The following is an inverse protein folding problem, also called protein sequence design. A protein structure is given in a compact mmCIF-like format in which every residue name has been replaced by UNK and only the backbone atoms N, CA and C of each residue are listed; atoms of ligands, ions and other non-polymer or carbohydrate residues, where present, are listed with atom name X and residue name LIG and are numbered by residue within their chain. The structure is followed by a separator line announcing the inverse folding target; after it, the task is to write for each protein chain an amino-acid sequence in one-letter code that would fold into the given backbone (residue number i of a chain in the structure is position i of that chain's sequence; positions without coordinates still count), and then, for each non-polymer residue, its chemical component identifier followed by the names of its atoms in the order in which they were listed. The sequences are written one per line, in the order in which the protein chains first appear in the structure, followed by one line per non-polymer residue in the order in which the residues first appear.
data_IF_429212032438
#
_entry.id   IF_429212032438
#
_cell.length_a   1.000
_cell.length_b   1.000
_cell.length_c   1.000
_cell.angle_alpha   90.00
_cell.angle_beta   90.00
_cell.angle_gamma   90.00
#
_symmetry.space_group_name_H-M   'P 1'
#
loop_
_entity.id
_entity.type
_entity.pdbx_description
1 polymer ?
#
# COMPACT_ATOMS: atom_id res chain seq x y z
N UNK A 1 43.00 -32.89 -15.47
CA UNK A 1 42.19 -32.69 -15.11
C UNK A 1 40.64 -32.96 -16.09
N UNK A 2 39.97 -33.81 -16.45
CA UNK A 2 38.85 -33.77 -17.41
C UNK A 2 38.09 -33.15 -16.92
N UNK A 3 37.51 -31.73 -17.05
CA UNK A 3 35.60 -31.07 -16.96
C UNK A 3 35.17 -32.48 -17.45
N UNK A 4 34.23 -33.11 -16.36
CA UNK A 4 33.28 -33.73 -16.55
C UNK A 4 32.05 -32.99 -16.42
N UNK A 5 31.63 -32.29 -17.89
CA UNK A 5 30.37 -31.67 -18.25
C UNK A 5 29.12 -32.80 -17.29
N UNK A 6 28.39 -31.99 -16.57
CA UNK A 6 27.32 -32.66 -15.92
C UNK A 6 26.48 -33.57 -17.14
N UNK A 7 25.99 -34.52 -17.01
CA UNK A 7 24.85 -34.89 -17.57
C UNK A 7 23.42 -34.02 -17.66
N UNK A 8 22.45 -34.15 -18.51
CA UNK A 8 21.21 -33.19 -17.98
C UNK A 8 20.52 -34.08 -17.03
N UNK A 9 20.85 -35.65 -16.50
CA UNK A 9 20.37 -36.34 -15.72
C UNK A 9 20.66 -35.54 -14.21
N UNK A 10 21.90 -35.22 -14.09
CA UNK A 10 22.91 -34.76 -13.09
C UNK A 10 22.28 -33.23 -12.47
N UNK A 11 22.13 -32.58 -13.66
CA UNK A 11 21.86 -31.45 -13.75
C UNK A 11 20.37 -31.12 -13.22
N UNK A 12 19.52 -31.45 -13.81
CA UNK A 12 17.77 -32.32 -13.11
C UNK A 12 18.02 -32.72 -11.62
N UNK A 13 18.79 -33.61 -11.04
CA UNK A 13 18.81 -33.85 -9.99
C UNK A 13 19.25 -32.42 -8.83
N UNK A 14 20.35 -31.89 -9.38
CA UNK A 14 21.02 -30.77 -8.59
C UNK A 14 19.71 -29.55 -8.20
N UNK A 15 18.52 -29.76 -9.64
CA UNK A 15 17.35 -28.93 -9.24
C UNK A 15 16.61 -29.53 -7.97
N UNK A 16 16.17 -30.96 -8.16
CA UNK A 16 15.34 -31.55 -7.22
C UNK A 16 15.90 -30.86 -5.87
N UNK A 17 17.28 -31.33 -5.78
CA UNK A 17 17.70 -31.39 -4.44
C UNK A 17 17.84 -29.39 -4.39
N UNK A 18 18.17 -28.52 -5.24
CA UNK A 18 17.95 -27.40 -4.62
C UNK A 18 16.41 -26.54 -4.39
N UNK A 19 15.29 -27.27 -4.98
CA UNK A 19 13.75 -27.43 -4.49
C UNK A 19 13.43 -27.95 -3.25
N UNK A 20 13.97 -28.83 -2.90
CA UNK A 20 13.73 -29.20 -1.47
C UNK A 20 14.61 -28.33 -0.35
N UNK A 21 15.61 -28.02 -0.81
CA UNK A 21 16.29 -26.61 0.39
C UNK A 21 15.73 -25.45 0.21
N UNK A 22 15.16 -25.14 -1.17
CA UNK A 22 14.23 -24.01 -1.01
C UNK A 22 13.27 -23.86 -0.19
N UNK A 23 12.26 -25.51 -0.08
CA UNK A 23 11.01 -25.52 0.10
C UNK A 23 11.56 -25.56 2.15
N UNK A 24 12.25 -26.53 2.51
CA UNK A 24 12.69 -26.09 3.94
C UNK A 24 13.23 -24.70 4.43
N UNK A 25 14.21 -23.95 3.80
CA UNK A 25 13.99 -22.81 3.42
C UNK A 25 12.62 -21.60 4.21
N UNK A 26 11.74 -21.69 3.12
CA UNK A 26 10.50 -21.69 3.05
C UNK A 26 9.75 -21.71 4.61
N UNK A 27 9.45 -23.14 5.01
CA UNK A 27 9.46 -23.65 6.19
C UNK A 27 9.65 -22.86 7.52
N UNK A 28 11.15 -23.24 7.67
CA UNK A 28 11.83 -22.35 8.83
C UNK A 28 11.18 -21.00 9.05
N UNK A 29 11.28 -20.46 7.56
CA UNK A 29 10.75 -19.04 7.89
C UNK A 29 9.35 -18.53 7.89
N UNK A 30 8.37 -19.74 7.59
CA UNK A 30 6.91 -19.54 8.41
C UNK A 30 6.78 -20.11 10.12
N UNK A 31 7.85 -21.02 10.16
CA UNK A 31 7.75 -21.04 11.51
C UNK A 31 8.53 -20.03 12.62
N UNK A 32 9.58 -19.17 12.10
CA UNK A 32 10.07 -17.89 12.43
C UNK A 32 8.54 -16.92 12.76
N UNK A 33 7.66 -16.83 11.56
CA UNK A 33 6.50 -16.01 11.35
C UNK A 33 5.91 -16.13 12.66
N UNK A 34 5.44 -17.62 13.02
CA UNK A 34 4.80 -18.17 13.93
C UNK A 34 5.22 -17.85 15.44
N UNK A 35 6.77 -18.12 15.67
CA UNK A 35 7.31 -17.47 16.68
C UNK A 35 7.24 -15.96 16.89
N UNK A 36 7.16 -15.65 16.37
CA UNK A 36 7.36 -14.03 16.17
C UNK A 36 5.63 -13.55 16.75
N UNK A 37 4.53 -14.09 16.15
CA UNK A 37 3.24 -14.14 16.62
C UNK A 37 3.54 -14.52 18.23
N UNK A 38 3.64 -15.87 18.63
CA UNK A 38 3.66 -16.31 19.83
C UNK A 38 4.34 -15.13 20.65
N UNK A 39 5.44 -14.33 20.33
CA UNK A 39 6.36 -13.27 20.99
C UNK A 39 5.34 -12.05 21.35
N UNK A 40 4.59 -11.64 20.20
CA UNK A 40 4.33 -10.78 20.33
C UNK A 40 2.82 -10.88 21.41
N UNK A 41 2.02 -12.06 21.36
CA UNK A 41 0.82 -12.06 22.13
C UNK A 41 1.49 -12.33 23.98
N UNK A 42 2.53 -12.09 23.88
CA UNK A 42 3.00 -12.62 25.10
C UNK A 42 3.35 -10.98 25.58
N UNK A 43 4.27 -10.26 25.19
CA UNK A 43 4.05 -9.00 25.93
C UNK A 43 3.02 -8.11 25.62
N UNK A 44 2.92 -6.64 27.02
CA UNK A 44 1.78 -6.19 26.64
C UNK A 44 2.10 -5.31 25.50
N UNK A 45 1.19 -4.85 24.53
CA UNK A 45 1.59 -4.25 23.47
C UNK A 45 2.08 -2.81 24.22
N UNK A 46 3.12 -2.24 23.71
CA UNK A 46 3.96 -1.35 24.03
C UNK A 46 2.98 -0.11 23.64
N UNK A 47 3.02 0.81 24.39
CA UNK A 47 2.25 1.82 24.28
C UNK A 47 2.84 3.17 22.73
N UNK A 48 1.68 2.74 21.97
CA UNK A 48 2.19 3.62 20.68
C UNK A 48 2.76 2.21 19.01
N UNK A 49 3.35 1.52 19.83
CA UNK A 49 3.52 0.59 18.50
C UNK A 49 1.77 0.06 18.05
N UNK A 50 2.23 -0.16 16.27
CA UNK A 50 0.87 -0.53 16.00
C UNK A 50 0.78 -1.90 16.37
N UNK A 51 -0.23 -2.39 16.92
CA UNK A 51 -0.05 -3.76 17.29
C UNK A 51 -0.69 -4.88 16.28
N UNK A 52 -0.30 -4.40 14.76
CA UNK A 52 -0.84 -4.93 13.76
C UNK A 52 0.07 -5.87 13.03
N UNK A 53 -0.94 -7.08 12.59
CA UNK A 53 -0.42 -8.22 11.49
C UNK A 53 0.00 -7.59 10.24
N UNK A 54 -0.14 -6.29 10.20
CA UNK A 54 -0.07 -5.61 8.67
C UNK A 54 0.96 -4.44 8.82
N UNK A 55 2.60 -4.63 8.43
CA UNK A 55 4.00 -3.81 8.36
C UNK A 55 4.18 -3.45 6.70
N UNK A 56 3.14 -2.83 6.39
CA UNK A 56 3.22 -2.69 4.84
C UNK A 56 4.69 -2.16 4.70
N UNK A 57 5.30 -1.01 5.54
CA UNK A 57 6.54 -0.36 5.39
C UNK A 57 7.52 -1.05 5.43
N UNK A 58 7.81 -2.25 6.41
CA UNK A 58 8.88 -3.50 6.34
C UNK A 58 8.80 -4.00 5.72
N UNK A 59 7.54 -4.28 5.26
CA UNK A 59 7.71 -5.47 3.83
C UNK A 59 7.92 -4.91 2.81
N UNK A 60 7.29 -3.80 2.03
CA UNK A 60 8.52 -3.10 1.36
C UNK A 60 9.98 -3.06 1.36
N UNK A 61 10.78 -2.65 2.24
CA UNK A 61 12.07 -2.66 3.05
C UNK A 61 12.35 -3.92 2.05
N UNK A 62 11.76 -5.00 2.45
CA UNK A 62 12.69 -6.44 2.46
C UNK A 62 12.12 -6.57 0.72
N UNK A 63 10.59 -6.11 0.44
CA UNK A 63 10.71 -6.12 -1.44
C UNK A 63 12.00 -5.32 -2.08
N UNK A 64 12.72 -4.26 -1.66
CA UNK A 64 13.68 -3.92 -1.90
C UNK A 64 14.85 -4.04 -1.96
N UNK A 65 15.03 -4.51 -0.47
CA UNK A 65 16.34 -5.47 -0.44
C UNK A 65 16.47 -6.41 -1.33
N UNK A 66 15.69 -7.18 -1.47
CA UNK A 66 15.60 -8.77 -2.55
C UNK A 66 15.48 -7.99 -4.03
N UNK A 67 14.96 -7.04 -4.31
CA UNK A 67 15.35 -6.51 -5.83
C UNK A 67 16.64 -5.87 -6.22
N UNK A 68 17.28 -5.33 -5.28
CA UNK A 68 18.50 -5.23 -5.75
C UNK A 68 19.14 -6.39 -5.35
N UNK A 69 19.48 -7.29 -5.16
CA UNK A 69 20.29 -8.30 -4.59
C UNK A 69 19.92 -9.58 -5.75
N UNK A 70 18.58 -9.72 -6.53
CA UNK A 70 18.34 -10.44 -7.89
C UNK A 70 18.89 -10.05 -8.80
N UNK A 71 19.47 -8.89 -9.16
CA UNK A 71 20.65 -8.43 -10.21
C UNK A 71 21.50 -9.71 -10.70
N UNK A 72 21.62 -10.40 -11.66
CA UNK A 72 22.15 -11.28 -12.58
C UNK A 72 22.08 -12.79 -12.55
N UNK A 73 20.49 -13.04 -12.34
CA UNK A 73 19.87 -14.34 -12.77
C UNK A 73 18.09 -14.25 -12.83
N UNK A 74 17.69 -13.59 -11.93
CA UNK A 74 16.19 -13.93 -12.02
C UNK A 74 15.84 -12.17 -11.90
N UNK A 75 13.85 -12.23 -12.92
CA UNK A 75 13.59 -11.24 -13.06
C UNK A 75 13.10 -10.63 -11.65
N UNK A 76 13.41 -9.19 -11.75
CA UNK A 76 13.01 -8.23 -10.62
C UNK A 76 11.46 -8.84 -10.03
N UNK A 77 10.37 -8.67 -11.17
CA UNK A 77 9.07 -8.53 -10.87
C UNK A 77 8.80 -10.12 -10.45
N UNK A 78 9.72 -11.58 -10.95
CA UNK A 78 9.21 -12.49 -10.56
C UNK A 78 9.59 -12.88 -9.18
N UNK A 79 11.10 -12.29 -8.30
CA UNK A 79 11.41 -12.13 -7.07
C UNK A 79 10.61 -11.51 -6.11
N UNK A 80 9.77 -10.66 -6.62
CA UNK A 80 8.92 -9.53 -5.84
C UNK A 80 7.47 -10.22 -5.98
N UNK A 81 6.94 -10.97 -6.82
CA UNK A 81 5.88 -11.71 -7.00
C UNK A 81 5.94 -13.16 -5.75
N UNK A 82 7.28 -14.08 -6.01
CA UNK A 82 7.33 -14.82 -4.90
C UNK A 82 7.24 -14.66 -3.68
N UNK A 83 8.30 -13.21 -3.24
CA UNK A 83 8.41 -12.99 -1.77
C UNK A 83 7.01 -12.12 -1.23
N UNK A 84 6.39 -11.97 -2.23
CA UNK A 84 4.79 -11.65 -2.68
C UNK A 84 3.54 -12.28 -1.70
N UNK A 85 3.87 -13.77 -2.88
CA UNK A 85 3.05 -14.87 -1.88
C UNK A 85 3.48 -14.86 -0.53
N UNK A 86 4.59 -15.76 -0.52
CA UNK A 86 5.38 -16.08 0.81
C UNK A 86 4.59 -15.23 2.17
N UNK A 87 4.89 -13.84 1.80
CA UNK A 87 4.22 -13.16 2.98
C UNK A 87 2.78 -12.77 3.47
N UNK A 88 2.09 -12.83 2.10
CA UNK A 88 1.12 -12.79 2.14
C UNK A 88 -0.38 -14.34 2.69
N UNK A 89 0.28 -15.30 2.05
CA UNK A 89 0.19 -16.52 3.15
C UNK A 89 0.76 -16.86 4.26
N UNK A 90 1.42 -15.77 4.75
CA UNK A 90 1.47 -16.16 6.68
C UNK A 90 1.06 -14.74 7.63
N UNK A 91 0.19 -14.02 6.85
CA UNK A 91 -0.44 -13.21 7.22
C UNK A 91 -1.80 -13.92 8.25
N UNK A 92 -2.18 -15.11 7.54
CA UNK A 92 -2.81 -16.27 8.31
C UNK A 92 -2.65 -16.83 10.14
N UNK A 93 -1.02 -16.26 10.01
CA UNK A 93 -0.92 -17.21 11.21
C UNK A 93 -0.92 -15.45 12.50
N UNK A 94 -0.97 -14.37 12.06
CA UNK A 94 -1.07 -13.41 12.82
C UNK A 94 -2.70 -12.76 12.69
N UNK A 95 -3.44 -12.74 11.69
CA UNK A 95 -4.95 -12.85 11.38
C UNK A 95 -5.73 -12.91 10.05
N UNK A 96 -6.92 -13.24 10.15
CA UNK A 96 -7.70 -13.98 9.51
C UNK A 96 -8.08 -12.87 8.17
N UNK A 97 -6.88 -12.54 7.27
CA UNK A 97 -6.57 -11.01 6.21
C UNK A 97 -7.89 -11.73 5.44
N UNK A 98 -8.76 -10.65 4.85
CA UNK A 98 -9.82 -10.76 3.94
C UNK A 98 -9.45 -9.20 3.16
N UNK A 99 -9.77 -9.21 1.64
CA UNK A 99 -9.45 -8.32 0.76
C UNK A 99 -11.02 -7.90 -0.10
N UNK A 100 -11.81 -6.94 0.36
CA UNK A 100 -12.49 -6.23 -0.28
C UNK A 100 -12.12 -5.46 -1.80
N UNK A 101 -12.26 -5.70 -2.82
CA UNK A 101 -12.02 -5.28 -4.21
C UNK A 101 -13.02 -4.29 -4.81
N UNK A 102 -12.93 -2.68 -4.60
CA UNK A 102 -13.61 -2.20 -5.29
C UNK A 102 -13.86 -2.27 -7.24
N UNK A 103 -14.59 -2.57 -7.21
CA UNK A 103 -14.90 -3.15 -8.59
C UNK A 103 -16.95 -2.61 -9.56
N UNK A 104 -16.96 -1.74 -9.77
CA UNK A 104 -18.24 -1.25 -10.25
C UNK A 104 -18.86 -2.09 -11.04
N UNK A 105 -18.01 -2.20 -12.24
CA UNK A 105 -18.30 -3.31 -13.33
C UNK A 105 -18.05 -4.60 -13.32
N UNK A 106 -17.59 -4.79 -12.01
CA UNK A 106 -16.52 -6.50 -11.65
C UNK A 106 -15.76 -6.43 -12.42
N UNK A 107 -14.88 -5.52 -12.58
CA UNK A 107 -13.31 -5.18 -13.22
C UNK A 107 -12.44 -6.89 -12.86
N UNK A 108 -12.50 -7.63 -13.46
CA UNK A 108 -11.42 -8.73 -13.56
C UNK A 108 -9.95 -8.07 -13.25
N UNK A 109 -9.19 -7.15 -14.15
CA UNK A 109 -8.18 -6.75 -13.57
C UNK A 109 -8.27 -5.88 -12.50
N UNK A 110 -8.93 -5.30 -11.63
CA UNK A 110 -8.81 -4.89 -9.83
C UNK A 110 -8.90 -6.15 -9.27
N UNK A 111 -9.50 -7.47 -9.69
CA UNK A 111 -9.17 -8.76 -9.04
C UNK A 111 -8.11 -9.45 -9.17
N UNK A 112 -7.29 -9.16 -10.22
CA UNK A 112 -6.19 -10.21 -10.30
C UNK A 112 -5.25 -8.92 -10.16
N UNK A 113 -4.91 -7.67 -9.93
CA UNK A 113 -4.49 -6.68 -9.02
C UNK A 113 -4.11 -6.89 -7.93
N UNK A 114 -5.37 -7.45 -7.21
CA UNK A 114 -5.59 -7.28 -5.75
C UNK A 114 -5.10 -9.10 -5.41
N UNK A 115 -5.53 -9.86 -6.30
CA UNK A 115 -4.44 -11.30 -6.09
C UNK A 115 -3.53 -11.17 -6.34
N UNK A 116 -2.58 -10.33 -6.98
CA UNK A 116 -0.98 -10.75 -7.81
C UNK A 116 -0.33 -9.96 -6.20
N UNK A 117 -0.97 -9.04 -5.51
CA UNK A 117 -0.38 -8.59 -4.12
C UNK A 117 -0.35 -9.44 -2.71
N UNK A 118 -2.08 -10.02 -2.92
CA UNK A 118 -2.49 -11.00 -1.69
C UNK A 118 -2.33 -12.02 -1.91
N UNK A 119 -1.40 -12.06 -3.01
CA UNK A 119 -1.54 -13.96 -3.02
C UNK A 119 -2.88 -14.75 -3.42
N UNK A 120 -2.58 -16.23 -3.32
CA UNK A 120 -2.97 -16.85 -4.34
C UNK A 120 -4.42 -17.46 -3.03
N UNK A 121 -3.88 -17.47 -1.62
CA UNK A 121 -4.73 -18.36 -0.97
C UNK A 121 -5.65 -16.96 0.30
N UNK A 122 -5.50 -15.71 -0.31
CA UNK A 122 -6.14 -14.31 0.03
C UNK A 122 -7.86 -14.50 0.25
N UNK A 123 -9.09 -14.75 0.84
CA UNK A 123 -10.14 -14.80 0.92
C UNK A 123 -10.78 -13.03 0.02
N UNK A 124 -11.36 -13.21 -1.17
CA UNK A 124 -11.55 -11.76 -1.64
C UNK A 124 -12.78 -11.72 -1.99
N UNK A 125 -13.36 -10.47 -1.81
CA UNK A 125 -14.85 -10.48 -2.31
C UNK A 125 -14.63 -9.20 -3.02
N UNK A 126 -15.60 -9.26 -4.30
CA UNK A 126 -16.16 -7.73 -5.59
C UNK A 126 -16.86 -7.11 -4.96
N UNK A 127 -16.64 -5.69 -4.55
CA UNK A 127 -17.34 -5.04 -4.08
C UNK A 127 -17.91 -4.00 -5.03
N UNK A 128 -19.03 -3.77 -5.52
CA UNK A 128 -19.46 -3.06 -6.72
C UNK A 128 -19.95 -1.46 -6.44
N UNK A 129 -19.40 -0.93 -5.29
CA UNK A 129 -19.72 0.53 -4.87
C UNK A 129 -18.08 0.73 -3.43
N UNK A 130 -18.08 1.96 -3.51
CA UNK A 130 -16.90 2.36 -2.45
C UNK A 130 -17.36 2.08 -1.17
N UNK A 131 -19.08 2.40 -0.58
CA UNK A 131 -19.80 2.13 0.31
C UNK A 131 -19.52 0.93 0.90
N UNK A 132 -19.74 -0.47 0.22
CA UNK A 132 -19.35 -1.81 0.30
C UNK A 132 -17.97 -2.15 0.93
N UNK A 133 -17.14 -1.17 -0.01
CA UNK A 133 -15.62 -1.55 0.95
C UNK A 133 -15.82 -1.13 2.50
N UNK A 134 -15.94 0.18 2.26
CA UNK A 134 -15.90 0.64 3.36
C UNK A 134 -16.88 -0.14 4.55
N UNK A 135 -17.90 -0.47 4.23
CA UNK A 135 -18.61 -1.62 5.15
C UNK A 135 -17.82 -2.90 5.47
N UNK A 136 -17.36 -3.14 4.41
CA UNK A 136 -16.13 -4.55 4.71
C UNK A 136 -14.88 -3.93 5.94
N UNK A 137 -14.72 -3.28 5.58
CA UNK A 137 -13.21 -2.41 6.59
C UNK A 137 -13.84 -2.25 7.67
N UNK A 138 -15.17 -2.58 8.06
CA UNK A 138 -15.60 -2.75 9.59
C UNK A 138 -14.87 -3.88 10.25
N UNK A 139 -14.89 -5.10 9.72
CA UNK A 139 -13.65 -6.04 10.20
C UNK A 139 -12.50 -5.22 10.16
N UNK A 140 -11.75 -5.69 11.37
CA UNK A 140 -10.19 -4.72 11.23
C UNK A 140 -9.31 -5.70 10.17
N UNK A 141 -9.59 -7.03 10.21
CA UNK A 141 -8.52 -7.81 9.17
C UNK A 141 -9.15 -8.15 7.92
N UNK A 142 -9.67 -7.20 7.65
CA UNK A 142 -10.46 -6.76 6.06
C UNK A 142 -9.39 -5.21 5.75
N UNK A 143 -8.79 -5.96 4.44
CA UNK A 143 -8.04 -5.22 3.38
C UNK A 143 -8.96 -4.39 2.00
N UNK A 144 -9.23 -2.90 1.89
CA UNK A 144 -10.14 -2.74 0.91
C UNK A 144 -9.35 -2.09 -0.25
N UNK A 145 -9.46 -2.39 -1.48
CA UNK A 145 -8.73 -2.17 -2.43
C UNK A 145 -9.81 -1.25 -3.46
N UNK A 146 -8.72 0.28 -3.96
CA UNK A 146 -9.75 1.20 -4.04
C UNK A 146 -9.12 1.89 -5.13
N UNK A 147 -9.70 1.79 -6.22
CA UNK A 147 -9.32 2.58 -7.90
C UNK A 147 -8.48 4.16 -7.26
N UNK A 148 -7.76 4.31 -8.19
CA UNK A 148 -6.99 5.77 -7.90
C UNK A 148 -7.92 6.24 -8.14
N UNK A 149 -8.11 7.84 -7.41
CA UNK A 149 -9.09 8.70 -7.60
C UNK A 149 -8.86 9.29 -9.10
N UNK A 150 -9.82 9.99 -9.48
CA UNK A 150 -9.35 10.40 -11.08
C UNK A 150 -10.28 11.79 -11.03
N UNK A 151 -10.56 12.59 -12.00
CA UNK A 151 -11.26 13.99 -12.03
C UNK A 151 -13.00 13.60 -12.54
N UNK A 152 -13.61 13.90 -11.86
CA UNK A 152 -15.52 13.84 -12.43
C UNK A 152 -15.97 12.28 -12.29
N UNK A 153 -15.17 11.48 -11.06
CA UNK A 153 -15.86 10.12 -10.56
C UNK A 153 -17.21 10.78 -10.22
N UNK A 154 -17.60 9.45 -10.21
CA UNK A 154 -19.36 8.87 -10.01
C UNK A 154 -18.96 9.25 -8.21
N UNK A 155 -18.35 8.31 -7.88
CA UNK A 155 -18.08 7.98 -6.40
C UNK A 155 -16.93 8.17 -6.04
N UNK A 156 -16.83 9.27 -5.74
CA UNK A 156 -15.71 10.08 -5.14
C UNK A 156 -15.64 9.40 -3.77
N UNK A 157 -14.34 8.78 -3.52
CA UNK A 157 -14.35 7.81 -1.85
C UNK A 157 -13.48 7.73 -1.04
N UNK A 158 -12.09 9.26 -1.61
CA UNK A 158 -11.32 9.69 -0.61
C UNK A 158 -11.44 10.20 0.23
N UNK A 159 -12.32 11.85 -0.02
CA UNK A 159 -13.07 12.50 1.01
C UNK A 159 -13.62 11.57 2.17
N UNK A 160 -13.98 10.20 2.14
CA UNK A 160 -14.42 9.72 3.27
C UNK A 160 -13.19 9.45 4.50
N UNK A 161 -11.80 9.76 4.22
CA UNK A 161 -10.44 8.80 5.03
C UNK A 161 -10.42 10.24 5.48
N UNK A 162 -10.80 11.95 5.18
CA UNK A 162 -10.28 12.73 6.01
C UNK A 162 -10.91 13.30 6.99
N UNK A 163 -10.93 12.40 8.10
CA UNK A 163 -11.46 12.16 9.29
C UNK A 163 -10.36 11.44 10.63
N UNK A 164 -9.89 12.52 11.43
CA UNK A 164 -9.41 12.38 12.56
C UNK A 164 -9.96 11.13 13.68
N UNK A 165 -10.60 10.43 13.61
CA UNK A 165 -11.19 9.19 14.19
C UNK A 165 -10.35 8.11 13.97
N UNK A 166 -10.13 7.46 14.99
CA UNK A 166 -8.96 6.09 15.15
C UNK A 166 -9.93 5.35 14.38
N UNK A 167 -10.78 4.86 14.09
CA UNK A 167 -11.73 3.68 13.27
C UNK A 167 -11.73 4.24 11.69
N UNK A 168 -10.83 5.42 11.44
CA UNK A 168 -10.98 5.13 9.93
C UNK A 168 -9.90 4.91 9.25
N UNK A 169 -9.69 4.28 7.75
CA UNK A 169 -9.53 3.52 7.87
C UNK A 169 -7.95 4.37 7.03
N UNK A 170 -7.01 4.10 6.64
CA UNK A 170 -5.77 4.61 5.88
C UNK A 170 -5.53 4.03 5.17
N UNK A 171 -4.93 4.66 3.64
CA UNK A 171 -4.30 4.29 2.58
C UNK A 171 -2.75 4.06 3.39
N UNK A 172 -2.46 2.88 2.58
CA UNK A 172 -1.15 1.62 3.71
C UNK A 172 -0.22 0.77 2.42
N UNK A 173 -0.98 1.13 1.34
CA UNK A 173 -0.10 0.72 0.60
C UNK A 173 -0.25 1.27 -1.39
N UNK A 174 0.24 1.65 -2.46
CA UNK A 174 -0.14 1.38 -3.79
C UNK A 174 0.39 0.19 -4.79
N UNK A 175 -0.47 -0.32 -5.73
CA UNK A 175 -0.48 -1.43 -6.61
C UNK A 175 0.02 -0.84 -7.72
N UNK A 176 0.20 -1.44 -8.44
CA UNK A 176 0.90 -2.37 -8.43
C UNK A 176 2.36 -2.02 -7.60
N UNK A 177 3.09 -2.56 -6.56
CA UNK A 177 3.88 -2.34 -6.41
C UNK A 177 5.60 -2.78 -6.64
N UNK A 178 5.28 -4.17 -7.65
CA UNK A 178 6.30 -4.13 -8.32
C UNK A 178 5.68 -3.94 -10.36
N UNK A 179 6.56 -3.27 -11.10
CA UNK A 179 5.79 -3.41 -12.41
C UNK A 179 6.17 -4.35 -12.90
N UNK A 180 4.64 -4.86 -13.94
CA UNK A 180 5.01 -6.06 -14.21
C UNK A 180 4.49 -5.65 -16.11
N UNK A 181 5.36 -5.42 -16.73
CA UNK A 181 5.00 -4.67 -18.31
C UNK A 181 4.70 -5.82 -19.37
N UNK A 182 4.75 -6.94 -18.71
CA UNK A 182 3.83 -7.87 -19.94
C UNK A 182 2.83 -8.62 -19.07
N UNK A 183 2.21 -7.51 -18.03
CA UNK A 183 1.08 -8.15 -17.60
C UNK A 183 -0.08 -7.17 -18.45
N UNK A 184 -1.66 -8.12 -18.49
CA UNK A 184 -2.47 -7.55 -18.83
C UNK A 184 -3.30 -6.35 -18.37
N UNK A 185 -2.41 -5.68 -17.15
CA UNK A 185 -3.24 -5.01 -16.33
C UNK A 185 -2.29 -3.65 -15.94
N UNK A 186 -1.01 -3.51 -16.72
CA UNK A 186 0.16 -2.94 -16.56
C UNK A 186 -0.04 -1.20 -15.91
N UNK A 187 -1.49 -0.94 -16.46
CA UNK A 187 -1.92 0.80 -16.47
C UNK A 187 -3.23 0.78 -15.12
N UNK A 188 -3.39 -0.78 -14.77
CA UNK A 188 -4.31 -0.33 -13.48
C UNK A 188 -3.73 -0.42 -12.33
N UNK A 189 -3.77 1.02 -11.44
CA UNK A 189 -3.43 1.27 -9.81
C UNK A 189 -4.51 1.32 -9.11
N UNK A 190 -4.39 0.99 -7.80
CA UNK A 190 -4.88 1.00 -7.33
C UNK A 190 -4.50 1.34 -5.16
N UNK A 191 -5.10 2.03 -4.75
CA UNK A 191 -4.97 2.05 -3.20
C UNK A 191 -5.50 1.34 -2.00
N UNK A 192 -4.37 0.71 -1.26
CA UNK A 192 -4.97 -0.31 -0.28
C UNK A 192 -5.51 0.49 0.98
N UNK A 193 -6.47 0.42 1.41
CA UNK A 193 -6.86 0.94 2.69
C UNK A 193 -6.87 -0.34 3.76
N UNK A 194 -6.42 0.09 4.99
CA UNK A 194 -6.35 -0.76 6.22
C UNK A 194 -7.00 0.27 7.31
N UNK A 195 -7.23 -0.69 8.34
CA UNK A 195 -7.80 -0.40 9.66
C UNK A 195 -5.84 -0.12 10.55
N UNK A 196 -5.06 0.06 9.93
CA UNK A 196 -3.99 0.15 10.20
C UNK A 196 -3.26 1.59 9.83
N UNK A 197 -2.24 2.39 10.86
CA UNK A 197 -1.51 3.49 10.66
C UNK A 197 -0.47 3.40 9.44
N UNK A 198 -0.40 3.84 8.65
CA UNK A 198 0.78 3.94 7.72
C UNK A 198 2.55 4.01 8.59
N UNK A 199 3.26 3.09 7.67
CA UNK A 199 4.72 3.18 8.82
C UNK A 199 5.56 4.00 7.91
N UNK A 200 6.77 4.49 7.83
CA UNK A 200 7.61 4.85 7.28
C UNK A 200 8.72 3.54 6.64
N UNK A 201 8.41 3.58 5.23
CA UNK A 201 9.16 2.40 4.49
C UNK A 201 10.72 2.75 3.86
N UNK A 202 10.84 4.02 3.92
CA UNK A 202 12.63 4.92 3.80
C UNK A 202 12.66 5.11 2.63
N UNK A 203 11.03 5.28 1.48
CA UNK A 203 11.12 6.32 0.21
C UNK A 203 9.25 5.74 0.31
N UNK A 204 9.17 7.04 0.34
CA UNK A 204 7.31 6.91 0.85
C UNK A 204 6.78 8.20 0.05
N UNK A 205 4.89 8.18 -0.07
CA UNK A 205 4.62 8.73 -0.47
C UNK A 205 2.96 8.94 0.45
N UNK A 206 3.15 10.52 1.04
CA UNK A 206 2.03 10.47 1.77
C UNK A 206 1.10 11.17 1.21
N UNK A 207 -0.27 10.49 1.12
CA UNK A 207 -1.61 11.70 0.51
C UNK A 207 -2.17 12.16 1.45
N UNK A 208 -2.28 13.45 1.35
CA UNK A 208 -3.15 14.68 2.57
C UNK A 208 -4.28 15.18 1.79
N UNK A 209 -5.20 15.49 2.39
CA UNK A 209 -6.79 15.85 1.94
C UNK A 209 -6.47 17.06 2.34
N UNK A 210 -6.77 18.19 0.94
CA UNK A 210 -6.65 19.59 2.29
C UNK A 210 -9.13 20.18 2.23
N UNK A 211 -8.99 20.39 3.22
CA UNK A 211 -10.48 21.26 3.22
C UNK A 211 -10.52 22.29 2.87
N UNK A 212 -11.27 23.38 1.99
CA UNK A 212 -10.85 24.41 1.25
C UNK A 212 -12.27 25.02 0.79
N UNK A 213 -12.39 26.04 0.57
CA UNK A 213 -13.75 27.09 0.33
C UNK A 213 -13.78 26.72 -1.51
N UNK A 214 -15.09 26.77 -1.95
CA UNK A 214 -15.26 26.76 -3.08
C UNK A 214 -13.99 27.62 -4.06
N UNK A 215 -13.61 28.72 -3.84
CA UNK A 215 -12.57 29.51 -4.34
C UNK A 215 -11.16 29.14 -4.25
N UNK A 216 -11.09 28.18 -4.29
CA UNK A 216 -9.80 27.11 -4.50
C UNK A 216 -8.79 28.10 -4.53
N UNK A 217 -7.74 28.09 -4.01
CA UNK A 217 -6.45 28.76 -4.91
C UNK A 217 -5.95 27.96 -6.13
N UNK A 218 -5.13 28.58 -6.88
CA UNK A 218 -4.64 27.82 -8.16
C UNK A 218 -3.30 27.04 -7.55
N UNK A 219 -3.15 26.18 -8.54
CA UNK A 219 -2.48 25.28 -8.59
C UNK A 219 -0.71 25.71 -8.13
N UNK A 220 -0.64 26.60 -8.97
CA UNK A 220 0.77 27.56 -8.56
C UNK A 220 1.00 28.33 -6.92
N UNK A 221 -0.84 29.21 -6.37
CA UNK A 221 -0.40 29.11 -5.23
C UNK A 221 -0.82 28.33 -3.81
N UNK A 222 -1.14 27.15 -4.32
CA UNK A 222 -0.99 25.80 -3.92
C UNK A 222 0.39 25.52 -3.12
N UNK A 223 1.17 24.89 -4.41
CA UNK A 223 2.34 25.05 -4.74
C UNK A 223 3.19 25.79 -3.69
N UNK A 224 3.37 27.21 -3.70
CA UNK A 224 3.64 28.41 -3.07
C UNK A 224 3.80 28.22 -1.44
N UNK A 225 2.66 27.98 -1.34
CA UNK A 225 1.70 27.31 0.75
C UNK A 225 2.57 26.11 1.04
N UNK A 226 2.61 25.34 0.13
CA UNK A 226 3.25 23.84 0.76
C UNK A 226 4.96 24.48 0.85
N UNK A 227 5.68 25.17 0.18
CA UNK A 227 6.60 25.48 0.03
C UNK A 227 6.92 26.00 1.51
N UNK A 228 6.09 27.46 1.12
CA UNK A 228 6.60 27.73 2.91
C UNK A 228 6.61 27.21 3.86
N UNK A 229 5.54 25.90 4.44
CA UNK A 229 5.87 25.13 5.31
C UNK A 229 6.89 24.29 5.60
N UNK A 230 7.98 24.11 4.04
CA UNK A 230 8.83 23.04 4.13
C UNK A 230 8.21 21.77 3.42
N UNK A 231 6.87 21.84 2.78
CA UNK A 231 6.31 20.62 2.26
C UNK A 231 6.29 20.89 0.44
N UNK A 232 6.41 19.63 0.18
CA UNK A 232 6.35 19.49 -1.65
C UNK A 232 4.89 18.67 -1.86
N UNK A 233 4.20 18.96 -3.06
CA UNK A 233 3.35 18.09 -3.26
C UNK A 233 2.63 18.35 -4.81
N UNK A 234 2.01 17.09 -5.27
CA UNK A 234 1.25 17.81 -6.60
C UNK A 234 -0.25 17.21 -5.69
N UNK A 235 -1.32 17.65 -6.97
CA UNK A 235 -2.78 17.63 -6.81
C UNK A 235 -2.80 16.02 -7.96
N UNK A 236 -3.28 15.21 -6.85
CA UNK A 236 -3.68 14.03 -7.95
C UNK A 236 -5.48 13.77 -8.45
N UNK A 237 -6.37 14.51 -7.67
CA UNK A 237 -7.90 14.37 -7.76
C UNK A 237 -8.38 15.62 -6.87
N UNK A 238 -9.70 16.16 -7.41
CA UNK A 238 -10.24 17.20 -6.99
C UNK A 238 -11.84 16.88 -6.32
N UNK A 239 -12.16 17.18 -5.63
CA UNK A 239 -13.96 17.05 -5.72
C UNK A 239 -14.56 18.42 -4.83
N UNK A 240 -15.18 18.88 -5.82
CA UNK A 240 -16.67 19.98 -5.36
C UNK A 240 -17.50 19.97 -5.11
N UNK A 241 -18.30 19.71 -4.48
CA UNK A 241 -19.70 19.40 -4.03
C UNK A 241 -20.54 21.20 -2.88
N UNK A 242 -20.57 21.75 -3.97
CA UNK A 242 -21.28 22.86 -3.82
C UNK A 242 -21.15 23.72 -2.48
N UNK A 243 -22.11 24.10 -1.98
CA UNK A 243 -21.82 24.44 -0.55
C UNK A 243 -20.97 23.73 0.72
N UNK A 244 -20.32 22.58 0.70
CA UNK A 244 -19.19 22.32 1.23
C UNK A 244 -18.01 22.36 0.96
N UNK A 245 -17.83 22.78 0.43
CA UNK A 245 -16.40 23.35 -0.08
C UNK A 245 -15.75 22.52 -1.52
N UNK A 246 -14.38 22.69 -1.24
CA UNK A 246 -13.15 21.91 -2.39
C UNK A 246 -12.49 21.00 -1.40
N UNK A 247 -12.64 19.69 -1.82
CA UNK A 247 -11.28 18.98 -1.46
C UNK A 247 -10.67 18.47 -2.10
N UNK A 248 -8.84 18.60 -1.90
CA UNK A 248 -8.30 18.23 -2.99
C UNK A 248 -7.02 17.24 -2.41
N UNK A 249 -7.30 16.36 -3.30
CA UNK A 249 -5.84 14.83 -2.84
C UNK A 249 -4.87 15.51 -3.02
N UNK A 250 -3.55 15.71 -2.75
CA UNK A 250 -2.31 15.85 -2.62
C UNK A 250 -1.67 14.59 -2.23
N UNK A 251 -0.27 14.43 -3.16
CA UNK A 251 0.56 13.35 -2.87
C UNK A 251 1.87 14.32 -2.44
N UNK A 252 2.43 14.15 -1.74
CA UNK A 252 3.64 14.67 -1.12
C UNK A 252 4.99 13.26 -0.63
N UNK A 253 6.01 13.69 -1.44
CA UNK A 253 7.27 13.07 -1.43
C UNK A 253 7.58 13.18 0.15
N UNK A 254 7.99 12.11 0.71
CA UNK A 254 7.95 11.73 2.03
C UNK A 254 6.97 10.69 2.74
N UNK A 255 7.65 10.47 4.03
CA UNK A 255 6.37 10.29 4.76
C UNK A 255 6.25 11.68 5.95
N UNK A 256 5.10 11.64 6.14
CA UNK A 256 4.59 12.89 7.00
C UNK A 256 3.72 12.32 7.84
N UNK A 257 3.48 12.37 9.07
CA UNK A 257 3.09 11.63 10.35
C UNK A 257 1.76 12.78 10.07
N UNK A 258 0.82 11.95 10.78
CA UNK A 258 -0.72 12.73 11.04
C UNK A 258 -0.61 13.86 11.76
N UNK A 259 0.08 14.35 12.92
CA UNK A 259 0.43 14.93 13.87
C UNK A 259 1.38 16.22 13.41
N UNK A 260 2.29 15.96 12.24
CA UNK A 260 3.13 16.97 11.68
C UNK A 260 2.64 18.33 11.84
N UNK A 261 3.45 19.12 12.44
CA UNK A 261 3.47 20.63 13.19
C UNK A 261 3.06 21.62 11.37
N UNK A 262 3.33 20.91 10.70
CA UNK A 262 3.44 21.48 9.14
C UNK A 262 1.95 21.74 8.55
N UNK A 263 1.60 20.69 8.98
CA UNK A 263 -0.11 20.15 8.46
C UNK A 263 -0.81 21.72 9.21
N UNK A 264 -0.75 22.10 10.55
CA UNK A 264 -1.10 23.20 11.11
C UNK A 264 -0.63 24.29 10.37
N UNK A 265 0.37 24.43 9.98
CA UNK A 265 0.53 25.50 9.60
C UNK A 265 0.49 25.75 7.77
N UNK A 266 0.45 24.97 7.49
CA UNK A 266 -0.33 25.04 5.75
C UNK A 266 -1.83 25.59 6.22
N UNK A 267 -2.28 24.88 6.85
CA UNK A 267 -4.10 25.47 7.05
C UNK A 267 -3.83 26.89 7.86
N UNK A 268 -2.75 27.58 8.63
CA UNK A 268 -2.82 28.94 9.28
C UNK A 268 -2.06 29.84 8.31
N UNK A 269 -1.50 29.34 7.35
CA UNK A 269 -0.76 30.55 5.98
C UNK A 269 -1.87 30.69 5.29
N UNK A 270 -3.35 30.62 4.93
CA UNK A 270 -4.50 30.92 4.14
C UNK A 270 -5.57 30.30 5.08
N UNK A 271 -6.24 30.62 5.87
CA UNK A 271 -6.82 30.22 6.41
C UNK A 271 -8.36 30.57 6.03
N UNK A 272 -8.77 31.82 4.95
CA UNK A 272 -9.63 32.07 4.55
C UNK A 272 -10.01 31.11 3.59
N UNK A 273 -8.85 30.07 2.38
CA UNK A 273 -9.13 29.57 1.64
C UNK A 273 -8.88 27.82 2.54
N UNK A 274 -8.14 27.52 2.82
CA UNK A 274 -7.62 26.06 3.52
C UNK A 274 -8.60 25.95 5.30
N UNK A 275 -9.19 25.13 5.09
CA UNK A 275 -9.68 25.06 6.35
C UNK A 275 -9.56 23.49 7.33
N UNK A 276 -8.62 22.91 6.66
CA UNK A 276 -8.02 21.97 7.72
C UNK A 276 -7.05 21.09 6.31
N UNK A 277 -5.70 20.53 7.26
CA UNK A 277 -5.01 19.49 6.09
C UNK A 277 -5.17 18.06 6.87
N UNK A 278 -5.65 17.18 6.69
CA UNK A 278 -5.74 15.75 6.93
C UNK A 278 -4.84 14.73 6.00
N UNK A 279 -3.52 14.29 7.12
CA UNK A 279 -3.44 13.10 6.16
C UNK A 279 -4.11 11.50 6.08
N UNK A 280 -4.46 11.40 5.43
CA UNK A 280 -5.10 10.26 5.21
C UNK A 280 -4.81 8.66 4.81
N UNK A 281 -3.25 8.41 4.83
CA UNK A 281 -2.00 7.37 4.17
C UNK A 281 -1.34 7.60 3.68
N UNK A 282 -0.81 6.91 3.80
CA UNK A 282 1.08 6.86 3.20
C UNK A 282 0.93 5.65 2.76
N UNK A 283 2.06 5.52 1.50
CA UNK A 283 2.99 4.20 1.07
C UNK A 283 3.43 4.20 0.36
N UNK A 284 4.79 2.54 0.46
CA UNK A 284 6.12 2.78 -0.16
C UNK A 284 5.99 3.33 -1.63
N UNK A 285 7.05 3.86 -1.77
CA UNK A 285 7.16 4.19 -3.63
C UNK A 285 7.22 2.95 -4.38
N UNK A 286 6.33 2.78 -4.90
CA UNK A 286 6.78 1.23 -6.15
C UNK A 286 7.99 0.83 -6.86
N UNK A 287 8.48 -0.07 -7.05
CA UNK A 287 10.07 -0.39 -7.88
C UNK A 287 9.69 0.17 -8.99
N UNK A 288 11.00 1.05 -9.55
CA UNK A 288 10.89 1.32 -10.88
C UNK A 288 10.92 0.21 -12.00
N UNK A 289 10.15 0.33 -12.95
CA UNK A 289 10.49 -0.42 -13.79
C UNK A 289 12.27 -0.70 -14.14
N UNK A 290 12.44 -1.83 -14.51
CA UNK A 290 13.99 -2.37 -15.43
C UNK A 290 13.57 -1.77 -16.19
#
# INVERSE_FOLDING_TARGET
MSDHIPSLADLRHDIDVLDDQILDLLRRRAETVQRITDAKSREPAAAGQPDGFLRIGREAQILRRLAGRARGGLPVAAVTRIWRELISALYRYQAPVKVAVHAPNKSAGRWDLARDFYGSTTPMQLCTTASAVFRALADPATLGIMALPEDGEKECWWPLLASRSADTPRIVARLPFAPNPSGRFAELGAYVLANAQPEESGDDMTLLVLQMSEASPSMARLSSLLAQVGLAGQAVAQYRRGEDGARVLLELPGFVAAEDSRLAALAAADPAQIFDAVVIGAYAVPLAAD
#
